data_IF_936901474925
#
_entry.id   IF_936901474925
#
_cell.length_a   1.000
_cell.length_b   1.000
_cell.length_c   1.000
_cell.angle_alpha   90.00
_cell.angle_beta   90.00
_cell.angle_gamma   90.00
#
_symmetry.space_group_name_H-M   'P 1'
#
loop_
_entity.id
_entity.type
_entity.pdbx_description
1 polymer ?
#
# COMPACT_ATOMS: atom_id res chain seq x y z
N UNK A 1 -12.42 49.44 -16.23
CA UNK A 1 -13.94 49.08 -16.08
C UNK A 1 -14.02 47.82 -16.18
N UNK A 2 -15.03 47.59 -15.49
CA UNK A 2 -16.10 46.26 -14.94
C UNK A 2 -15.35 44.54 -15.34
N UNK A 3 -15.62 44.21 -14.41
CA UNK A 3 -16.04 42.58 -14.09
C UNK A 3 -16.26 41.83 -12.84
N UNK A 4 -17.43 41.42 -12.66
CA UNK A 4 -17.93 41.08 -11.18
C UNK A 4 -17.07 39.99 -10.41
N UNK A 5 -17.64 39.96 -9.40
CA UNK A 5 -16.97 38.95 -8.24
C UNK A 5 -18.43 37.73 -7.91
N UNK A 6 -18.10 36.75 -8.46
CA UNK A 6 -19.10 35.88 -7.70
C UNK A 6 -18.92 34.57 -6.92
N UNK A 7 -19.88 34.84 -5.84
CA UNK A 7 -19.08 33.80 -4.72
C UNK A 7 -20.47 33.39 -4.60
N UNK A 8 -20.68 32.27 -5.27
CA UNK A 8 -22.34 31.53 -4.70
C UNK A 8 -22.58 30.45 -3.27
N UNK A 9 -23.54 31.30 -2.46
CA UNK A 9 -23.68 30.36 -1.13
C UNK A 9 -24.16 28.77 -1.32
N UNK A 10 -24.13 28.01 -0.06
CA UNK A 10 -24.98 27.06 0.48
C UNK A 10 -26.16 27.36 1.09
N UNK A 11 -27.48 26.97 1.00
CA UNK A 11 -28.47 27.15 1.53
C UNK A 11 -28.54 25.48 3.07
N UNK A 12 -28.78 26.48 3.96
CA UNK A 12 -29.74 25.98 5.37
C UNK A 12 -30.95 26.12 5.27
N UNK A 13 -31.52 25.43 6.31
CA UNK A 13 -33.22 25.05 6.61
C UNK A 13 -33.33 23.91 7.64
N UNK A 14 -34.28 25.33 8.21
CA UNK A 14 -34.76 24.50 9.63
C UNK A 14 -36.14 24.63 9.79
N UNK A 15 -36.53 23.71 11.04
CA UNK A 15 -38.19 23.50 10.87
C UNK A 15 -38.95 24.20 11.51
N UNK A 16 -40.55 24.19 12.08
CA UNK A 16 -41.12 23.25 12.59
C UNK A 16 -43.09 23.00 12.08
N UNK A 17 -42.94 22.12 12.39
CA UNK A 17 -44.77 22.31 12.31
C UNK A 17 -45.27 20.45 13.39
N UNK A 18 -45.57 21.16 14.41
CA UNK A 18 -46.67 19.69 15.65
C UNK A 18 -48.40 20.39 15.18
N UNK A 19 -49.51 19.99 16.22
CA UNK A 19 -49.85 18.60 15.86
C UNK A 19 -51.43 18.59 15.96
N UNK A 20 -52.14 17.22 15.62
CA UNK A 20 -53.56 17.17 16.29
C UNK A 20 -53.98 15.84 16.08
N UNK A 21 -54.16 14.94 16.89
CA UNK A 21 -55.41 14.71 17.90
C UNK A 21 -55.70 12.91 17.09
N UNK A 22 -56.06 12.23 18.35
CA UNK A 22 -56.58 10.91 17.94
C UNK A 22 -57.74 11.27 19.26
N UNK A 23 -58.99 10.12 19.06
CA UNK A 23 -59.61 9.38 20.48
C UNK A 23 -60.65 8.59 19.70
N UNK A 24 -61.36 7.93 20.45
CA UNK A 24 -61.21 6.45 20.85
C UNK A 24 -62.33 5.36 20.84
N UNK A 25 -62.07 4.14 21.27
CA UNK A 25 -62.61 3.59 22.66
C UNK A 25 -62.01 1.67 22.45
N UNK A 26 -61.28 1.47 23.22
CA UNK A 26 -61.81 0.37 24.37
C UNK A 26 -62.22 -0.80 23.89
N UNK A 27 -62.21 -2.25 24.64
CA UNK A 27 -61.54 -2.58 26.04
C UNK A 27 -61.50 -4.14 25.80
N UNK A 28 -61.04 -4.73 26.95
CA UNK A 28 -60.73 -6.03 27.48
C UNK A 28 -59.88 -6.81 26.77
N UNK A 29 -58.63 -7.39 27.89
CA UNK A 29 -58.66 -8.68 29.04
C UNK A 29 -58.80 -10.15 28.59
N UNK A 30 -57.10 -10.26 29.03
CA UNK A 30 -57.27 -11.95 29.88
C UNK A 30 -56.84 -13.04 28.43
N UNK A 31 -56.24 -13.25 29.04
CA UNK A 31 -55.58 -14.65 29.21
C UNK A 31 -55.07 -15.83 28.22
N UNK A 32 -54.39 -16.65 28.24
CA UNK A 32 -53.97 -18.05 27.68
C UNK A 32 -53.46 -18.60 26.78
N UNK A 33 -52.76 -19.04 26.97
CA UNK A 33 -51.84 -20.57 26.03
C UNK A 33 -52.86 -21.97 25.94
N UNK A 34 -53.01 -21.72 24.33
CA UNK A 34 -52.84 -23.38 24.10
C UNK A 34 -52.62 -23.75 23.17
N UNK A 35 -52.67 -24.72 22.40
CA UNK A 35 -51.50 -25.00 21.35
C UNK A 35 -52.71 -25.73 19.84
N UNK A 36 -51.91 -26.26 18.84
CA UNK A 36 -51.91 -27.31 17.83
C UNK A 36 -53.24 -26.98 16.56
N UNK A 37 -52.75 -27.32 15.40
CA UNK A 37 -51.89 -28.60 14.89
C UNK A 37 -51.85 -28.24 13.44
N UNK A 38 -50.66 -28.73 12.70
CA UNK A 38 -50.37 -29.44 11.52
C UNK A 38 -50.97 -28.33 9.93
N UNK A 39 -50.36 -28.84 8.82
CA UNK A 39 -49.27 -28.83 7.96
C UNK A 39 -48.72 -28.65 6.68
N UNK A 40 -47.66 -28.59 6.48
CA UNK A 40 -47.64 -28.14 5.44
C UNK A 40 -47.73 -27.89 4.20
N UNK A 41 -47.31 -27.18 3.27
CA UNK A 41 -47.01 -26.81 1.99
C UNK A 41 -45.75 -26.06 1.86
N UNK A 42 -44.47 -27.02 1.01
CA UNK A 42 -43.59 -25.69 0.56
C UNK A 42 -43.09 -26.33 -0.93
N UNK A 43 -42.32 -25.76 -2.45
CA UNK A 43 -42.01 -24.55 -2.27
C UNK A 43 -41.77 -23.87 -3.41
N UNK A 44 -41.75 -23.03 -4.13
CA UNK A 44 -40.30 -22.64 -4.52
C UNK A 44 -40.24 -21.30 -4.73
N UNK A 45 -38.81 -20.29 -3.78
CA UNK A 45 -38.43 -19.81 -5.26
C UNK A 45 -36.89 -19.59 -4.63
N UNK A 46 -35.62 -19.86 -5.72
CA UNK A 46 -34.63 -20.10 -5.84
C UNK A 46 -33.72 -19.06 -5.96
N UNK A 47 -32.90 -18.96 -4.80
CA UNK A 47 -31.82 -17.72 -4.79
C UNK A 47 -30.24 -18.79 -4.94
N UNK A 48 -29.61 -18.17 -6.42
CA UNK A 48 -28.22 -18.59 -6.76
C UNK A 48 -27.00 -18.94 -5.60
N UNK A 49 -26.14 -19.81 -6.31
CA UNK A 49 -25.51 -20.31 -5.37
C UNK A 49 -24.15 -19.22 -4.38
N UNK A 50 -24.26 -19.17 -3.43
CA UNK A 50 -22.79 -18.30 -2.73
C UNK A 50 -21.64 -18.46 -3.61
N UNK A 51 -20.31 -17.97 -4.14
CA UNK A 51 -19.51 -18.43 -4.63
C UNK A 51 -18.19 -18.68 -3.62
N UNK A 52 -18.01 -19.33 -3.49
CA UNK A 52 -16.31 -19.94 -2.76
C UNK A 52 -15.53 -18.50 -1.84
N UNK A 53 -15.97 -17.65 -1.05
CA UNK A 53 -15.05 -17.27 -0.28
C UNK A 53 -15.57 -17.48 0.97
N UNK A 54 -14.17 -17.74 1.39
CA UNK A 54 -14.37 -17.67 3.56
C UNK A 54 -15.48 -16.50 3.76
N UNK A 55 -16.50 -16.70 4.27
CA UNK A 55 -16.88 -15.29 5.14
C UNK A 55 -16.63 -15.21 6.57
N UNK A 56 -15.95 -14.26 6.87
CA UNK A 56 -15.32 -14.14 8.20
C UNK A 56 -16.49 -13.02 8.98
N UNK A 57 -17.59 -13.31 9.75
CA UNK A 57 -18.14 -12.41 10.83
C UNK A 57 -17.31 -12.33 11.82
N UNK A 58 -17.04 -11.13 12.80
CA UNK A 58 -16.27 -10.50 13.68
C UNK A 58 -17.83 -10.26 14.61
N UNK A 59 -17.87 -10.72 15.99
CA UNK A 59 -18.45 -9.67 17.04
C UNK A 59 -18.04 -9.68 18.29
N UNK A 60 -18.47 -8.32 18.62
CA UNK A 60 -17.60 -7.48 19.57
C UNK A 60 -18.70 -7.97 20.86
N UNK A 61 -17.83 -8.82 21.81
CA UNK A 61 -18.62 -9.66 22.94
C UNK A 61 -19.01 -8.66 23.87
N UNK A 62 -19.08 -7.22 24.30
CA UNK A 62 -18.96 -6.36 24.78
C UNK A 62 -20.83 -5.70 24.34
N UNK A 63 -21.12 -6.46 23.31
CA UNK A 63 -23.12 -6.10 22.49
C UNK A 63 -23.73 -7.54 22.87
N UNK A 64 -23.20 -8.45 23.71
CA UNK A 64 -24.13 -9.64 24.56
C UNK A 64 -24.60 -9.70 25.62
N UNK A 65 -24.15 -8.84 26.64
CA UNK A 65 -24.62 -8.37 27.81
C UNK A 65 -25.44 -8.33 28.17
N UNK A 66 -26.40 -7.57 27.01
CA UNK A 66 -27.86 -7.41 26.75
C UNK A 66 -28.73 -9.06 27.07
N UNK A 67 -29.64 -9.05 27.83
CA UNK A 67 -30.12 -9.79 28.27
C UNK A 67 -31.43 -10.26 26.51
N UNK A 68 -31.03 -11.61 26.64
CA UNK A 68 -31.84 -11.87 24.82
C UNK A 68 -30.75 -11.63 23.65
N UNK A 69 -29.42 -11.41 24.20
CA UNK A 69 -28.38 -11.08 22.71
C UNK A 69 -27.66 -12.68 22.28
N UNK A 70 -27.59 -13.21 24.16
CA UNK A 70 -27.24 -14.73 23.44
C UNK A 70 -27.97 -15.23 22.65
N UNK A 71 -28.80 -15.18 22.89
CA UNK A 71 -30.18 -16.34 22.06
C UNK A 71 -30.42 -15.73 20.47
N UNK A 72 -30.62 -14.71 20.53
CA UNK A 72 -30.38 -13.55 18.97
C UNK A 72 -29.16 -14.52 18.17
N UNK A 73 -28.15 -14.03 18.82
CA UNK A 73 -26.83 -14.69 18.19
C UNK A 73 -26.98 -16.43 17.87
N UNK A 74 -27.19 -16.87 19.06
CA UNK A 74 -27.40 -18.54 18.84
C UNK A 74 -28.42 -18.87 17.79
N UNK A 75 -29.44 -17.85 17.25
CA UNK A 75 -30.38 -17.91 16.21
C UNK A 75 -29.99 -17.73 15.42
N UNK A 76 -29.08 -16.68 15.27
CA UNK A 76 -28.43 -15.96 13.26
C UNK A 76 -27.54 -17.73 13.15
N UNK A 77 -26.73 -17.71 14.31
CA UNK A 77 -25.54 -18.98 13.76
C UNK A 77 -26.32 -19.90 13.22
N UNK A 78 -27.24 -20.77 14.13
CA UNK A 78 -27.92 -21.96 13.36
C UNK A 78 -28.51 -21.35 12.00
N UNK A 79 -29.04 -20.37 11.95
CA UNK A 79 -29.64 -19.71 10.59
C UNK A 79 -28.73 -19.96 9.55
N UNK A 80 -27.40 -19.60 9.64
CA UNK A 80 -26.70 -19.33 8.11
C UNK A 80 -25.53 -20.37 8.42
N UNK A 81 -25.73 -21.45 9.06
CA UNK A 81 -24.90 -22.92 9.47
C UNK A 81 -23.27 -22.12 9.59
N UNK A 82 -23.14 -21.47 10.90
CA UNK A 82 -22.03 -20.84 11.05
C UNK A 82 -21.27 -21.82 12.42
N UNK A 83 -20.01 -22.01 12.16
CA UNK A 83 -19.29 -23.16 13.04
C UNK A 83 -18.50 -22.21 13.33
N UNK A 84 -17.86 -22.11 15.04
CA UNK A 84 -16.91 -21.20 15.48
C UNK A 84 -16.07 -22.27 15.53
N UNK A 85 -15.00 -21.22 14.91
CA UNK A 85 -13.90 -21.69 14.63
C UNK A 85 -12.46 -21.24 15.78
N UNK A 86 -12.97 -20.45 16.08
CA UNK A 86 -12.13 -19.82 17.71
C UNK A 86 -12.75 -18.66 18.23
N UNK A 87 -12.30 -18.77 19.44
CA UNK A 87 -13.00 -17.18 20.79
C UNK A 87 -11.17 -16.25 20.92
N UNK A 88 -11.87 -15.46 20.51
CA UNK A 88 -10.52 -14.51 20.80
C UNK A 88 -10.87 -13.24 22.05
N UNK A 89 -10.28 -13.52 23.13
CA UNK A 89 -10.83 -12.42 24.46
C UNK A 89 -9.73 -11.90 24.19
N UNK A 90 -10.33 -10.54 24.51
CA UNK A 90 -9.15 -9.32 24.50
C UNK A 90 -9.54 -8.62 25.55
N UNK A 91 -8.41 -8.80 26.82
CA UNK A 91 -8.19 -8.72 27.85
C UNK A 91 -7.71 -7.08 27.59
N UNK A 92 -8.51 -5.76 28.10
CA UNK A 92 -7.65 -4.78 28.52
C UNK A 92 -7.28 -4.94 29.85
N UNK A 93 -6.35 -5.29 30.10
CA UNK A 93 -6.07 -5.22 31.66
C UNK A 93 -5.85 -3.52 31.56
N UNK A 94 -6.31 -3.36 32.68
CA UNK A 94 -6.04 -1.30 33.29
C UNK A 94 -4.76 -1.17 33.53
N UNK A 95 -3.59 -1.15 32.86
CA UNK A 95 -2.27 -0.75 33.18
C UNK A 95 -2.47 0.00 33.86
N UNK A 96 -2.11 -0.23 35.48
CA UNK A 96 -1.36 0.83 36.16
C UNK A 96 0.46 0.46 35.95
N UNK A 97 0.95 -0.77 35.16
CA UNK A 97 2.15 -0.68 34.62
C UNK A 97 2.87 0.22 33.74
N UNK A 98 3.37 1.03 33.90
CA UNK A 98 4.63 2.06 33.27
C UNK A 98 4.09 2.21 31.40
N UNK A 99 3.58 3.32 30.93
CA UNK A 99 3.25 3.54 29.49
C UNK A 99 4.65 3.11 28.71
N UNK A 100 5.12 1.65 28.48
CA UNK A 100 6.30 1.61 27.26
C UNK A 100 5.53 2.21 25.96
N UNK A 101 5.90 3.68 25.86
CA UNK A 101 5.97 4.20 24.64
C UNK A 101 6.96 3.57 24.07
N UNK A 102 6.32 2.75 22.98
CA UNK A 102 7.40 2.03 21.72
C UNK A 102 8.53 1.87 22.22
N UNK A 103 9.78 1.21 21.81
CA UNK A 103 10.67 1.33 22.03
C UNK A 103 11.25 2.76 22.35
N UNK A 104 11.76 3.20 23.59
CA UNK A 104 12.30 4.16 24.22
C UNK A 104 13.48 4.70 23.46
N UNK A 105 14.36 3.41 23.08
CA UNK A 105 15.71 3.94 22.48
C UNK A 105 15.48 4.28 21.03
N UNK A 106 14.86 3.08 20.18
CA UNK A 106 14.42 3.32 18.90
C UNK A 106 14.23 4.85 18.93
N UNK A 107 12.54 5.68 19.80
CA UNK A 107 12.32 6.98 19.49
C UNK A 107 13.41 8.30 20.04
N UNK A 108 14.45 7.67 21.31
CA UNK A 108 15.55 8.79 21.22
C UNK A 108 16.50 8.72 19.91
N UNK A 109 16.82 7.66 19.81
CA UNK A 109 17.11 7.25 18.25
C UNK A 109 17.41 8.52 16.92
N UNK A 110 15.82 8.09 16.44
CA UNK A 110 15.50 8.94 15.27
C UNK A 110 15.23 10.00 15.66
N UNK A 111 14.92 10.60 16.97
CA UNK A 111 14.94 12.01 17.58
C UNK A 111 16.13 12.48 17.56
N UNK A 112 17.14 12.15 17.67
CA UNK A 112 18.71 12.89 18.24
C UNK A 112 19.31 12.53 16.85
N UNK A 113 19.22 11.64 15.84
CA UNK A 113 19.69 11.85 14.39
C UNK A 113 19.03 13.04 13.10
N UNK A 114 17.59 12.58 13.40
CA UNK A 114 16.83 13.63 12.59
C UNK A 114 16.87 15.36 12.88
N UNK A 115 17.40 15.35 14.29
CA UNK A 115 17.38 16.83 14.71
C UNK A 115 17.88 17.47 13.96
N UNK A 116 19.02 17.39 13.26
CA UNK A 116 20.53 18.45 12.39
C UNK A 116 20.11 17.99 11.16
N UNK A 117 19.34 17.08 10.49
CA UNK A 117 19.36 15.86 9.29
C UNK A 117 18.32 17.10 8.10
N UNK A 118 19.52 17.51 7.00
CA UNK A 118 18.80 18.07 6.03
C UNK A 118 18.72 17.74 4.73
N UNK A 119 17.48 17.11 4.59
CA UNK A 119 17.12 16.39 3.49
C UNK A 119 17.69 16.93 1.96
N UNK A 120 17.33 18.07 2.02
CA UNK A 120 17.95 18.35 0.68
C UNK A 120 19.21 18.57 0.19
N UNK A 121 20.06 18.45 1.52
CA UNK A 121 21.35 18.16 1.23
C UNK A 121 22.25 17.30 0.72
N UNK A 122 22.59 16.43 -0.41
CA UNK A 122 23.44 15.30 -0.55
C UNK A 122 24.33 14.71 0.07
N UNK A 123 24.00 13.56 0.67
CA UNK A 123 24.99 13.08 2.03
C UNK A 123 26.41 12.64 1.16
N UNK A 124 27.03 13.58 0.85
CA UNK A 124 28.30 13.25 0.46
C UNK A 124 29.22 14.10 1.66
N UNK A 125 30.59 13.10 1.79
CA UNK A 125 31.51 13.84 3.08
C UNK A 125 32.02 14.74 2.59
N UNK A 126 32.66 15.24 1.18
CA UNK A 126 33.10 15.64 0.14
C UNK A 126 31.87 16.51 -0.86
N UNK A 127 32.20 17.55 -1.22
CA UNK A 127 31.16 18.14 -2.11
C UNK A 127 31.60 18.30 -4.08
N UNK A 128 32.92 17.56 -3.83
CA UNK A 128 33.27 17.39 -5.10
C UNK A 128 33.70 16.01 -5.18
N UNK A 129 33.68 14.83 -4.33
CA UNK A 129 33.37 13.30 -5.06
C UNK A 129 31.64 13.12 -5.41
N UNK A 130 31.83 11.84 -6.05
CA UNK A 130 30.22 11.82 -6.67
C UNK A 130 29.76 10.56 -5.08
N UNK A 131 28.54 11.17 -5.17
CA UNK A 131 28.23 10.15 -4.05
C UNK A 131 27.63 8.61 -5.11
N UNK A 132 28.04 7.83 -4.49
CA UNK A 132 27.96 6.16 -5.23
C UNK A 132 26.12 5.60 -4.66
N UNK A 133 25.52 5.18 -5.79
CA UNK A 133 23.78 4.92 -5.46
C UNK A 133 23.89 3.75 -6.39
N UNK A 134 23.74 2.94 -5.54
CA UNK A 134 23.60 1.45 -6.09
C UNK A 134 22.22 1.18 -7.15
N UNK A 135 22.28 0.76 -7.86
CA UNK A 135 20.57 0.57 -8.64
C UNK A 135 20.21 -0.17 -9.48
N UNK A 136 19.09 -1.56 -8.46
CA UNK A 136 19.18 -2.49 -8.70
C UNK A 136 17.16 -2.42 -9.62
N UNK A 137 17.22 -2.69 -10.57
CA UNK A 137 15.48 -3.23 -11.31
C UNK A 137 15.33 -4.71 -11.25
N UNK A 138 14.39 -5.49 -10.81
CA UNK A 138 14.08 -6.46 -10.96
C UNK A 138 12.57 -6.67 -11.59
N UNK A 139 12.31 -6.95 -12.90
CA UNK A 139 11.50 -7.30 -13.66
C UNK A 139 10.26 -8.45 -13.10
N UNK A 140 9.42 -7.37 -12.61
CA UNK A 140 8.36 -8.40 -12.23
C UNK A 140 6.74 -8.89 -12.72
N UNK A 141 7.07 -8.30 -13.78
CA UNK A 141 5.50 -8.35 -14.94
C UNK A 141 6.04 -7.45 -16.41
N UNK A 142 5.55 -8.25 -17.26
CA UNK A 142 5.08 -7.58 -18.22
C UNK A 142 3.36 -7.41 -18.00
N UNK A 143 3.24 -6.07 -18.00
CA UNK A 143 1.55 -5.79 -18.17
C UNK A 143 1.24 -5.58 -19.71
N UNK A 144 1.70 -5.04 -19.99
CA UNK A 144 0.97 -4.26 -21.80
C UNK A 144 1.74 -3.96 -22.59
N UNK A 145 1.57 -4.42 -23.86
CA UNK A 145 2.94 -3.46 -25.29
C UNK A 145 1.37 -3.09 -25.85
N UNK A 146 1.64 -2.13 -25.88
CA UNK A 146 0.63 -1.11 -27.04
C UNK A 146 1.30 -0.99 -28.41
N UNK A 147 1.53 -1.67 -29.17
CA UNK A 147 2.09 -1.54 -30.44
C UNK A 147 1.83 -0.36 -31.72
N UNK A 148 0.36 0.05 -31.42
CA UNK A 148 -0.05 1.44 -31.98
C UNK A 148 0.37 2.68 -31.19
N UNK A 149 0.75 2.77 -29.69
CA UNK A 149 1.34 3.72 -29.51
C UNK A 149 2.59 3.53 -28.93
N UNK A 150 3.35 2.46 -29.25
CA UNK A 150 4.64 2.40 -28.71
C UNK A 150 4.83 2.53 -27.41
N UNK A 151 4.07 2.07 -26.35
CA UNK A 151 4.32 2.23 -25.06
C UNK A 151 4.10 0.52 -24.96
N UNK A 152 5.64 0.23 -23.94
CA UNK A 152 5.15 -1.11 -22.76
C UNK A 152 4.99 -0.63 -21.34
N UNK A 153 3.97 -1.44 -21.05
CA UNK A 153 3.80 -1.49 -19.51
C UNK A 153 4.65 -2.46 -18.82
N UNK A 154 5.35 -1.78 -17.76
CA UNK A 154 5.85 -3.02 -17.24
C UNK A 154 5.75 -2.40 -15.08
N UNK A 155 5.54 -3.91 -14.52
CA UNK A 155 5.72 -3.66 -13.24
C UNK A 155 6.97 -3.90 -12.99
N UNK A 156 7.84 -3.54 -11.82
CA UNK A 156 9.41 -3.57 -11.74
C UNK A 156 9.49 -3.04 -10.04
N UNK A 157 10.23 -3.85 -10.17
CA UNK A 157 10.82 -3.80 -7.92
C UNK A 157 12.09 -2.57 -8.44
N UNK A 158 12.33 -1.39 -7.69
CA UNK A 158 13.07 -1.02 -7.80
C UNK A 158 14.40 -0.96 -6.24
N UNK A 159 15.20 -1.68 -6.67
CA UNK A 159 16.56 -1.25 -5.26
C UNK A 159 16.79 -0.52 -5.19
N UNK A 160 17.42 0.48 -4.54
CA UNK A 160 18.39 2.10 -3.95
C UNK A 160 18.89 1.66 -2.92
N UNK A 161 20.26 1.86 -3.07
CA UNK A 161 21.50 1.63 -1.81
C UNK A 161 22.32 2.85 -1.81
N UNK A 162 22.75 3.85 -0.87
CA UNK A 162 23.63 4.28 -1.23
C UNK A 162 24.18 4.62 0.36
N UNK A 163 25.32 5.15 0.92
CA UNK A 163 25.60 5.59 2.02
C UNK A 163 25.40 6.91 2.59
N UNK A 164 24.78 6.84 3.69
CA UNK A 164 24.71 8.89 4.45
C UNK A 164 25.30 8.86 5.47
N UNK A 165 26.14 9.33 5.28
CA UNK A 165 27.15 9.39 7.00
C UNK A 165 26.47 10.01 7.80
N UNK A 166 25.44 11.06 7.78
CA UNK A 166 24.76 11.64 8.38
C UNK A 166 23.97 11.08 9.52
N UNK A 167 23.61 9.45 8.86
CA UNK A 167 22.87 8.65 9.19
C UNK A 167 23.35 7.36 10.12
N UNK A 168 24.63 7.88 10.62
CA UNK A 168 25.67 6.74 11.50
C UNK A 168 25.54 7.45 12.95
N UNK A 169 25.01 5.89 13.88
CA UNK A 169 25.28 5.97 15.04
C UNK A 169 25.69 4.81 16.00
N UNK A 170 26.45 4.70 16.96
CA UNK A 170 26.58 3.57 17.54
C UNK A 170 25.43 2.86 18.52
N UNK A 171 25.36 1.64 18.04
CA UNK A 171 24.04 0.56 18.46
C UNK A 171 23.97 0.99 20.30
N UNK A 172 24.80 0.97 20.84
CA UNK A 172 25.50 0.53 22.62
C UNK A 172 24.88 1.72 22.91
N UNK A 173 24.75 2.86 21.97
CA UNK A 173 23.88 4.48 23.06
C UNK A 173 22.55 4.31 22.93
N UNK A 174 22.13 3.30 22.56
CA UNK A 174 20.46 3.01 21.75
C UNK A 174 20.17 1.41 21.95
N UNK A 175 20.24 0.87 22.83
CA UNK A 175 19.64 -0.55 23.05
C UNK A 175 20.19 -1.15 22.20
N UNK A 176 21.19 -1.46 21.49
CA UNK A 176 21.87 -1.96 20.76
C UNK A 176 21.11 -2.20 19.07
N UNK A 177 20.26 -0.95 19.23
CA UNK A 177 19.22 -0.61 17.88
C UNK A 177 20.35 -0.66 16.43
N UNK A 178 20.31 -1.91 15.78
CA UNK A 178 21.53 -1.46 14.62
C UNK A 178 20.68 -1.20 13.34
N UNK A 179 19.50 -0.83 13.33
CA UNK A 179 18.55 -0.75 11.83
C UNK A 179 17.26 -0.25 12.30
N UNK A 180 16.76 0.93 11.88
CA UNK A 180 15.67 1.73 12.24
C UNK A 180 15.11 1.90 10.40
N UNK A 181 13.68 2.52 10.51
CA UNK A 181 12.58 1.95 9.09
C UNK A 181 12.51 3.68 9.30
N UNK A 182 12.46 4.60 8.25
CA UNK A 182 12.43 6.02 8.42
C UNK A 182 11.23 6.19 7.51
N UNK A 183 10.59 7.03 7.30
CA UNK A 183 9.63 7.06 6.24
C UNK A 183 10.70 7.98 5.40
N UNK A 184 10.21 7.44 4.01
CA UNK A 184 10.92 7.79 2.58
C UNK A 184 11.14 9.49 2.47
N UNK A 185 10.33 10.20 2.55
CA UNK A 185 9.95 11.40 2.75
C UNK A 185 10.81 12.17 3.50
N UNK A 186 11.70 11.86 4.65
CA UNK A 186 11.85 12.59 5.43
C UNK A 186 13.34 12.87 5.43
N UNK A 187 13.93 11.81 4.42
CA UNK A 187 15.47 11.86 4.20
C UNK A 187 16.04 12.46 2.77
N UNK A 188 17.10 12.88 2.30
CA UNK A 188 17.79 12.27 1.31
C UNK A 188 17.77 11.48 0.24
N UNK A 189 16.94 11.83 -1.06
CA UNK A 189 16.64 10.81 -1.86
C UNK A 189 17.59 10.94 -2.90
N UNK A 190 17.76 10.30 -3.97
CA UNK A 190 18.43 10.41 -5.42
C UNK A 190 16.96 10.94 -6.16
N UNK A 191 17.53 11.27 -7.17
CA UNK A 191 16.52 11.52 -8.14
C UNK A 191 16.45 10.81 -9.34
N UNK A 192 16.18 9.60 -9.30
CA UNK A 192 16.47 8.54 -10.41
C UNK A 192 14.65 8.53 -10.96
N UNK A 193 14.76 9.00 -12.29
CA UNK A 193 13.55 8.87 -13.08
C UNK A 193 13.73 7.74 -14.36
N UNK A 194 12.80 7.60 -14.71
CA UNK A 194 12.86 6.78 -15.67
C UNK A 194 12.83 7.89 -17.34
N UNK A 195 14.00 7.60 -17.63
CA UNK A 195 14.28 8.86 -19.31
C UNK A 195 13.48 8.75 -19.93
N UNK A 196 13.04 7.26 -20.94
CA UNK A 196 12.22 7.25 -21.89
C UNK A 196 11.13 6.84 -21.48
N UNK A 197 10.25 7.89 -20.49
CA UNK A 197 9.06 7.59 -20.16
C UNK A 197 8.15 7.77 -20.94
N UNK A 198 6.70 7.22 -21.11
CA UNK A 198 5.58 7.90 -22.50
C UNK A 198 4.82 8.46 -21.33
N UNK A 199 4.79 8.66 -20.10
CA UNK A 199 3.83 8.91 -19.15
C UNK A 199 4.38 9.81 -18.29
N UNK A 200 3.69 11.39 -17.49
CA UNK A 200 3.96 12.17 -17.04
C UNK A 200 4.50 11.81 -15.62
N UNK A 201 3.72 10.74 -15.03
CA UNK A 201 3.69 10.28 -13.64
C UNK A 201 3.75 8.13 -14.06
N UNK A 202 4.50 8.04 -12.74
CA UNK A 202 5.09 6.70 -12.47
C UNK A 202 3.77 6.13 -11.63
N UNK A 203 3.26 4.87 -11.19
CA UNK A 203 2.57 4.80 -10.42
C UNK A 203 3.07 4.00 -9.05
N UNK A 204 3.36 4.72 -8.45
CA UNK A 204 4.70 4.17 -7.11
C UNK A 204 4.19 3.62 -5.83
N UNK A 205 4.53 2.28 -5.29
CA UNK A 205 4.00 2.27 -3.85
C UNK A 205 5.64 2.70 -3.33
N UNK A 206 5.74 3.30 -2.23
CA UNK A 206 7.07 3.56 -1.73
C UNK A 206 6.89 3.13 -0.22
N UNK A 207 7.96 2.78 0.49
CA UNK A 207 7.88 1.98 1.07
C UNK A 207 8.62 2.89 2.32
N UNK A 208 9.07 2.94 3.32
CA UNK A 208 10.12 3.26 4.62
C UNK A 208 11.48 2.85 3.97
N UNK A 209 12.27 3.86 4.17
CA UNK A 209 13.81 3.30 4.03
C UNK A 209 14.37 2.75 5.32
N UNK A 210 15.33 1.43 4.88
CA UNK A 210 15.75 1.05 5.90
C UNK A 210 16.75 1.76 5.91
N UNK A 211 17.70 1.55 7.58
CA UNK A 211 18.75 2.76 7.48
C UNK A 211 19.56 1.66 8.64
N UNK A 212 20.46 1.51 8.49
CA UNK A 212 21.83 0.26 9.52
C UNK A 212 22.56 1.51 10.27
N UNK A 213 22.97 0.88 11.42
CA UNK A 213 24.35 1.60 12.04
C UNK A 213 25.25 2.59 10.88
N UNK A 214 25.52 1.41 10.53
CA UNK A 214 26.57 2.18 9.78
C UNK A 214 27.02 3.50 8.32
N UNK A 215 24.89 3.53 8.79
CA UNK A 215 24.48 4.12 7.37
C UNK A 215 24.63 4.36 5.80
N UNK A 216 24.12 2.71 6.21
CA UNK A 216 23.79 2.23 5.03
C UNK A 216 22.25 2.57 4.65
N UNK A 217 21.85 3.15 3.40
CA UNK A 217 20.45 3.02 3.40
C UNK A 217 19.77 2.18 2.47
N UNK A 218 18.90 1.39 2.47
CA UNK A 218 18.15 0.78 1.50
C UNK A 218 16.54 1.26 0.95
N UNK A 219 16.35 1.87 0.17
CA UNK A 219 14.90 1.75 -0.42
C UNK A 219 14.46 1.11 -1.47
N UNK A 220 13.48 0.35 -0.98
CA UNK A 220 12.42 -0.40 -1.94
C UNK A 220 11.57 0.04 -2.53
N UNK A 221 10.88 -0.11 -3.84
CA UNK A 221 9.91 0.31 -4.44
C UNK A 221 9.41 -0.19 -5.62
N UNK A 222 8.14 -0.35 -5.12
CA UNK A 222 7.30 -0.77 -6.57
C UNK A 222 6.84 -0.04 -7.38
N UNK A 223 6.89 0.06 -8.50
CA UNK A 223 6.74 1.24 -9.94
C UNK A 223 6.15 0.57 -11.00
N UNK A 224 4.63 0.69 -11.52
CA UNK A 224 4.53 0.90 -12.67
C UNK A 224 5.35 1.77 -13.61
N UNK A 225 5.62 1.19 -14.93
CA UNK A 225 6.42 2.13 -15.69
C UNK A 225 5.45 2.17 -17.03
N UNK A 226 5.50 3.69 -17.58
CA UNK A 226 5.03 3.60 -18.93
C UNK A 226 6.45 3.86 -20.11
N UNK A 227 6.77 3.18 -20.88
CA UNK A 227 8.12 3.07 -21.34
C UNK A 227 7.89 3.26 -22.75
N UNK A 228 8.73 4.57 -23.65
CA UNK A 228 8.29 4.24 -25.08
C UNK A 228 9.00 2.98 -25.42
N UNK A 229 8.65 2.53 -26.33
CA UNK A 229 9.57 1.45 -27.46
C UNK A 229 9.13 1.17 -28.48
N UNK A 230 10.14 1.65 -29.33
CA UNK A 230 9.84 1.56 -30.80
C UNK A 230 9.83 0.04 -31.41
N UNK A 231 7.84 -0.12 -31.68
CA UNK A 231 7.84 -1.28 -31.77
C UNK A 231 7.57 -1.58 -32.96
N UNK A 232 8.25 -3.04 -33.40
CA UNK A 232 8.33 -3.39 -35.28
C UNK A 232 7.58 -4.49 -35.60
N UNK A 233 6.41 -4.01 -36.54
CA UNK A 233 5.42 -5.20 -36.80
C UNK A 233 5.04 -5.61 -37.52
N UNK A 234 6.70 -5.77 -38.40
CA UNK A 234 6.65 -6.19 -39.90
C UNK A 234 6.73 -7.74 -39.87
N UNK A 235 6.79 -8.78 -38.64
CA UNK A 235 6.27 -10.54 -38.68
C UNK A 235 4.90 -10.33 -38.16
N UNK A 236 4.24 -9.45 -37.78
CA UNK A 236 2.80 -9.65 -36.98
C UNK A 236 2.24 -11.06 -37.58
N UNK A 237 1.85 -11.91 -37.15
CA UNK A 237 1.65 -11.93 -35.18
C UNK A 237 2.60 -12.98 -34.39
N UNK A 238 3.92 -13.03 -35.36
CA UNK A 238 5.20 -13.96 -35.06
C UNK A 238 6.43 -12.89 -35.12
N UNK A 239 6.48 -11.43 -34.48
CA UNK A 239 7.63 -10.55 -34.48
C UNK A 239 8.30 -10.95 -32.95
N UNK A 240 9.43 -10.12 -33.13
CA UNK A 240 10.51 -9.91 -31.41
C UNK A 240 10.28 -8.07 -31.53
N UNK A 241 10.44 -7.72 -30.14
CA UNK A 241 10.44 -6.79 -29.75
C UNK A 241 11.98 -6.33 -29.11
N UNK A 242 11.97 -5.59 -29.13
CA UNK A 242 13.50 -5.07 -27.84
C UNK A 242 13.30 -3.30 -27.81
N UNK A 243 13.16 -3.40 -25.78
CA UNK A 243 12.45 -2.39 -25.09
C UNK A 243 13.49 -2.00 -24.25
N UNK A 244 14.02 -0.79 -23.95
CA UNK A 244 14.75 -0.25 -23.17
C UNK A 244 13.98 0.11 -22.22
N UNK A 245 14.44 0.03 -20.68
CA UNK A 245 14.08 0.41 -19.73
C UNK A 245 14.93 1.58 -19.01
N UNK A 246 15.15 3.09 -19.26
CA UNK A 246 16.26 3.70 -19.52
C UNK A 246 16.40 4.73 -18.19
N UNK A 247 17.41 4.28 -16.69
CA UNK A 247 17.23 4.84 -15.81
C UNK A 247 18.46 5.73 -15.04
N UNK A 248 18.31 7.40 -15.22
CA UNK A 248 19.12 8.31 -15.00
C UNK A 248 18.55 9.29 -13.67
N UNK A 249 20.09 9.64 -12.94
CA UNK A 249 19.71 11.14 -12.07
C UNK A 249 19.02 12.43 -13.13
N UNK A 250 18.24 13.04 -12.46
CA UNK A 250 17.66 14.18 -13.25
C UNK A 250 18.57 15.36 -13.05
N UNK A 251 19.01 15.59 -12.09
CA UNK A 251 19.45 16.69 -11.82
C UNK A 251 20.93 16.78 -11.57
N UNK A 252 21.53 15.60 -11.18
CA UNK A 252 23.02 15.26 -11.38
C UNK A 252 23.31 14.57 -12.12
N UNK A 253 24.93 15.23 -12.62
CA UNK A 253 25.71 14.45 -13.42
C UNK A 253 26.70 13.61 -12.55
N UNK A 254 27.53 12.71 -13.55
CA UNK A 254 28.50 11.64 -13.31
C UNK A 254 29.43 11.99 -11.93
N UNK A 255 30.11 13.55 -12.23
CA UNK A 255 30.86 13.73 -11.02
C UNK A 255 30.06 13.78 -9.46
N UNK A 256 28.66 14.40 -9.79
CA UNK A 256 28.05 14.33 -8.48
C UNK A 256 27.34 13.57 -7.86
N UNK A 257 26.84 12.36 -8.60
CA UNK A 257 25.91 11.19 -8.57
C UNK A 257 26.39 10.24 -9.39
N UNK A 258 27.05 9.04 -9.17
CA UNK A 258 27.74 8.10 -9.58
C UNK A 258 26.90 6.34 -9.30
N UNK A 259 25.88 6.57 -10.52
CA UNK A 259 24.74 5.13 -10.63
C UNK A 259 26.06 3.71 -10.81
N UNK A 260 25.65 3.07 -9.45
CA UNK A 260 25.86 1.73 -10.00
C UNK A 260 24.59 0.57 -10.27
N UNK A 261 25.07 -0.30 -11.17
CA UNK A 261 24.26 -1.60 -10.92
C UNK A 261 24.58 -2.76 -10.14
N UNK A 262 23.35 -3.19 -9.93
CA UNK A 262 23.08 -4.39 -8.89
C UNK A 262 23.63 -5.11 -9.38
N UNK A 263 24.34 -6.33 -8.89
CA UNK A 263 24.38 -7.43 -9.82
C UNK A 263 25.26 -7.70 -11.51
N UNK A 264 25.16 -8.93 -11.57
CA UNK A 264 25.82 -8.74 -13.20
C UNK A 264 24.79 -8.29 -14.20
N UNK A 265 25.36 -8.60 -15.34
CA UNK A 265 24.92 -8.29 -16.86
C UNK A 265 23.65 -8.84 -16.80
N UNK A 266 23.19 -9.99 -16.40
CA UNK A 266 21.84 -10.42 -16.16
C UNK A 266 20.67 -9.90 -15.50
N UNK A 267 20.00 -9.36 -15.57
CA UNK A 267 18.94 -8.56 -15.09
C UNK A 267 18.08 -9.59 -14.07
N UNK A 268 17.23 -8.64 -12.77
CA UNK A 268 17.00 -9.65 -11.79
C UNK A 268 15.73 -9.73 -12.24
N UNK A 269 14.80 -11.53 -12.48
CA UNK A 269 14.17 -12.46 -12.65
C UNK A 269 13.33 -13.08 -11.87
N UNK A 270 14.30 -13.02 -10.48
CA UNK A 270 13.24 -13.80 -9.67
C UNK A 270 12.31 -13.92 -9.41
N UNK A 271 11.59 -13.05 -9.34
CA UNK A 271 10.42 -13.14 -9.13
C UNK A 271 9.35 -12.79 -10.52
N UNK A 272 9.69 -12.64 -11.52
CA UNK A 272 9.16 -12.32 -12.82
C UNK A 272 7.44 -13.64 -12.61
N UNK A 273 6.82 -12.95 -13.27
CA UNK A 273 5.73 -13.52 -13.65
C UNK A 273 5.38 -13.50 -14.92
N UNK A 274 5.35 -14.94 -15.68
CA UNK A 274 5.12 -14.85 -17.41
C UNK A 274 3.88 -14.16 -17.54
N UNK A 275 4.16 -13.30 -18.53
CA UNK A 275 2.84 -12.56 -19.74
C UNK A 275 2.03 -14.09 -20.22
N UNK A 276 1.01 -13.65 -20.56
CA UNK A 276 -0.23 -14.81 -21.36
C UNK A 276 0.04 -14.33 -23.00
N UNK A 277 0.31 -13.34 -23.38
CA UNK A 277 0.63 -12.61 -24.91
C UNK A 277 1.94 -12.49 -24.88
N UNK A 278 2.98 -12.10 -24.28
CA UNK A 278 4.55 -11.93 -24.36
C UNK A 278 5.30 -13.12 -24.10
N UNK A 279 6.21 -13.78 -24.51
CA UNK A 279 7.38 -14.05 -23.75
C UNK A 279 8.71 -13.57 -23.90
N UNK A 280 9.20 -13.25 -23.15
CA UNK A 280 10.45 -13.00 -22.52
C UNK A 280 11.40 -14.07 -22.63
N UNK A 281 12.25 -13.44 -23.67
CA UNK A 281 13.68 -13.76 -24.45
C UNK A 281 14.73 -13.75 -23.47
N UNK A 282 14.83 -11.99 -23.08
CA UNK A 282 16.16 -12.21 -22.44
C UNK A 282 15.71 -10.99 -21.46
N UNK A 283 16.46 -10.48 -20.34
CA UNK A 283 16.95 -9.35 -19.75
C UNK A 283 18.30 -8.76 -19.45
N UNK A 284 18.39 -8.00 -19.98
CA UNK A 284 19.92 -7.29 -19.68
C UNK A 284 19.81 -6.47 -18.93
N UNK A 285 20.81 -6.00 -18.24
CA UNK A 285 21.39 -4.62 -17.44
C UNK A 285 22.62 -3.99 -18.25
N UNK A 286 22.92 -3.30 -18.20
CA UNK A 286 24.05 -2.22 -18.33
C UNK A 286 24.33 -1.04 -18.47
N UNK A 287 25.09 -0.64 -17.84
CA UNK A 287 25.73 0.74 -17.14
C UNK A 287 26.25 1.53 -18.51
N UNK A 288 26.02 2.46 -18.69
CA UNK A 288 26.04 3.37 -20.01
C UNK A 288 26.62 4.77 -18.94
N UNK A 289 28.01 5.38 -19.20
CA UNK A 289 28.60 6.09 -18.82
C UNK A 289 29.26 7.15 -20.23
N UNK A 290 28.40 8.52 -20.10
CA UNK A 290 28.69 9.46 -21.23
C UNK A 290 29.45 10.68 -20.93
#
# INVERSE_FOLDING_TARGET
>A
MDAQQKRSNMPDRSRPGSPTTAHPSGGLQGGGDKCATGTKSTPKSTIKLPTQGTTIGTWNVRTLYQCGKVKELTHELQRYRWDIVGLAEVRWTDLSTSVNYGSEDEYRLVRDIMARYNKQVRPSLNSSEPLNVTFGAALAQIIDVDEKNQIMTTNVWINQGWIDPKLRWEPVKYGNVSVIRIPYDSIWLPDIVLYNSAHITSESVSTNVIVTSDGNVTWLSMVIFKSSCAINVKYFPFDTQNCSLEYASWTYDAYSLNLLTQGDRQGDLTNYMNSTEWQLLEYLQERQVN
#
